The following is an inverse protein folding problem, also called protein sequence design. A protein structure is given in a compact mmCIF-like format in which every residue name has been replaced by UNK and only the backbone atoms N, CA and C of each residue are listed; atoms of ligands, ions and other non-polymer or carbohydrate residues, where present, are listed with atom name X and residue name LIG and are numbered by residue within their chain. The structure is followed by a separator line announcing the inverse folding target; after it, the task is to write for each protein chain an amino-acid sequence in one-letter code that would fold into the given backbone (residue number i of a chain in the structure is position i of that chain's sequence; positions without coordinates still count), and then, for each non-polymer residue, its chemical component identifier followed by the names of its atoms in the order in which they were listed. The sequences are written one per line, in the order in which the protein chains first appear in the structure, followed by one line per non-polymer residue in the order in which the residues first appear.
data_IF_001721019450
#
_entry.id   IF_001721019450
#
_cell.length_a   1.000
_cell.length_b   1.000
_cell.length_c   1.000
_cell.angle_alpha   90.00
_cell.angle_beta   90.00
_cell.angle_gamma   90.00
#
_symmetry.space_group_name_H-M   'P 1'
#
loop_
_entity.id
_entity.type
_entity.pdbx_description
1 polymer ?
#
# COMPACT_ATOMS: atom_id res chain seq x y z
N UNK A 1 -7.28 14.69 15.17
CA UNK A 1 -6.41 14.43 13.52
C UNK A 1 -6.70 15.33 12.68
N UNK A 2 -6.33 16.55 12.86
CA UNK A 2 -6.56 17.73 12.16
C UNK A 2 -4.98 17.49 10.75
N UNK A 3 -5.54 17.88 9.84
CA UNK A 3 -4.40 18.38 8.98
C UNK A 3 -3.17 18.11 9.23
N UNK A 4 -2.83 18.85 10.28
CA UNK A 4 -1.36 18.79 10.95
C UNK A 4 -0.99 17.49 11.27
N UNK A 5 -1.63 16.59 11.59
CA UNK A 5 -1.32 15.20 11.87
C UNK A 5 -1.20 14.39 11.13
N UNK A 6 -1.61 14.43 9.64
CA UNK A 6 -1.36 13.81 8.56
C UNK A 6 -0.09 14.63 7.87
N UNK A 7 1.18 13.54 7.91
CA UNK A 7 2.34 14.10 7.41
C UNK A 7 2.23 13.31 6.13
N UNK A 8 2.78 14.32 4.93
CA UNK A 8 3.24 14.38 3.74
C UNK A 8 1.75 14.56 3.40
N UNK A 9 1.46 14.02 1.68
CA UNK A 9 0.65 14.30 1.08
C UNK A 9 -0.09 16.01 0.75
N UNK A 10 0.87 17.16 0.83
CA UNK A 10 -0.04 17.44 0.85
C UNK A 10 -0.37 18.31 -0.63
N UNK A 11 -0.37 17.23 -1.78
CA UNK A 11 -1.52 17.56 -3.06
C UNK A 11 -2.41 17.23 -2.91
N UNK A 12 -2.61 16.42 -2.87
CA UNK A 12 -4.33 15.59 -2.18
C UNK A 12 -4.88 16.49 -1.32
N UNK A 13 -4.34 16.59 -0.67
CA UNK A 13 -4.82 17.82 0.86
C UNK A 13 -5.47 18.96 0.51
N UNK A 14 -4.12 19.55 -0.40
CA UNK A 14 -5.07 21.01 -1.03
C UNK A 14 -5.95 20.50 -1.98
N UNK A 15 -5.91 20.15 -2.75
CA UNK A 15 -7.12 20.04 -3.84
C UNK A 15 -8.44 19.69 -2.67
N UNK A 16 -8.66 19.30 -1.65
CA UNK A 16 -9.18 18.76 -1.05
C UNK A 16 -10.10 19.91 -0.17
N UNK A 17 -9.21 20.91 0.21
CA UNK A 17 -9.06 22.32 0.75
C UNK A 17 -9.92 22.99 -0.20
N UNK A 18 -9.14 23.05 -1.20
CA UNK A 18 -9.66 24.54 -2.26
C UNK A 18 -11.37 23.79 -2.88
N UNK A 19 -11.55 22.32 -2.98
CA UNK A 19 -12.52 21.95 -3.33
C UNK A 19 -13.98 22.20 -2.59
N UNK A 20 -13.35 22.26 -1.31
CA UNK A 20 -14.21 22.55 0.16
C UNK A 20 -14.68 24.17 0.17
N UNK A 21 -13.79 24.56 -0.16
CA UNK A 21 -13.36 26.44 0.00
C UNK A 21 -14.81 27.05 -0.61
N UNK A 22 -14.28 26.48 -1.85
CA UNK A 22 -15.40 26.68 -3.39
C UNK A 22 -16.69 26.32 -3.46
N UNK A 23 -17.05 25.29 -2.21
CA UNK A 23 -18.78 24.96 -2.05
C UNK A 23 -19.16 23.51 -3.20
N UNK A 24 -17.37 22.80 -3.38
CA UNK A 24 -17.63 22.01 -4.76
C UNK A 24 -17.54 20.84 -4.40
N UNK A 25 -17.33 20.33 -2.88
CA UNK A 25 -16.60 19.30 -2.42
C UNK A 25 -17.82 17.77 -3.32
N UNK A 26 -17.38 16.86 -4.12
CA UNK A 26 -17.71 15.65 -4.64
C UNK A 26 -18.20 14.85 -3.51
N UNK A 27 -19.31 13.71 -4.21
CA UNK A 27 -19.75 13.02 -3.42
C UNK A 27 -19.60 11.88 -3.19
N UNK A 28 -18.13 11.11 -3.52
CA UNK A 28 -17.33 10.28 -3.62
C UNK A 28 -15.94 10.35 -4.12
N UNK A 29 -14.92 10.17 -3.49
CA UNK A 29 -13.57 10.52 -3.66
C UNK A 29 -13.09 8.59 -3.92
N UNK A 30 -11.94 8.40 -4.79
CA UNK A 30 -11.35 7.32 -4.79
C UNK A 30 -9.86 7.77 -4.30
N UNK A 31 -9.47 7.51 -3.12
CA UNK A 31 -8.45 7.51 -2.32
C UNK A 31 -7.15 6.39 -3.40
N UNK A 32 -5.87 7.10 -4.22
CA UNK A 32 -5.36 5.99 -5.14
C UNK A 32 -4.01 6.12 -4.56
N UNK A 33 -3.61 4.72 -4.64
CA UNK A 33 -1.69 4.73 -3.87
C UNK A 33 -1.24 3.18 -3.30
N UNK A 34 0.03 3.49 -3.40
CA UNK A 34 0.27 2.02 -2.76
C UNK A 34 -0.50 1.78 -1.70
N UNK A 35 -0.09 0.24 -1.01
CA UNK A 35 -0.59 -0.02 0.20
C UNK A 35 0.15 0.33 1.49
N UNK A 36 -0.31 1.09 3.11
CA UNK A 36 0.83 1.52 3.91
C UNK A 36 1.20 3.02 3.65
N UNK A 37 1.05 3.50 2.51
CA UNK A 37 1.37 5.08 2.51
C UNK A 37 0.29 6.30 3.31
N UNK A 38 -0.31 5.89 4.13
CA UNK A 38 -1.37 6.16 4.87
C UNK A 38 -2.73 7.05 4.20
N UNK A 39 -3.22 6.81 3.49
CA UNK A 39 -4.39 6.87 2.38
C UNK A 39 -5.38 6.84 3.33
N UNK A 40 -5.46 5.60 4.05
CA UNK A 40 -7.02 5.67 4.98
C UNK A 40 -7.07 6.38 6.08
N UNK A 41 -5.25 7.25 6.81
CA UNK A 41 -5.42 7.74 7.36
C UNK A 41 -5.85 8.93 7.36
N UNK A 42 -5.61 9.74 5.74
CA UNK A 42 -5.83 10.77 5.46
C UNK A 42 -7.60 11.24 5.21
N UNK A 43 -8.16 9.85 4.78
CA UNK A 43 -9.65 9.44 5.13
C UNK A 43 -10.54 9.71 6.32
N UNK A 44 -10.14 9.45 7.33
CA UNK A 44 -9.89 9.53 8.54
C UNK A 44 -10.06 11.35 9.02
N UNK A 45 -8.97 11.85 8.81
CA UNK A 45 -8.88 12.96 9.50
C UNK A 45 -9.71 13.78 8.08
N UNK A 46 -9.91 13.51 6.84
CA UNK A 46 -10.77 14.31 5.77
C UNK A 46 -11.96 14.17 6.92
N UNK A 47 -12.81 12.80 6.97
CA UNK A 47 -13.81 12.85 7.53
C UNK A 47 -14.04 13.00 8.84
N UNK A 48 -12.87 13.37 9.68
CA UNK A 48 -13.23 14.20 10.48
C UNK A 48 -13.53 15.49 10.68
N UNK A 49 -12.99 15.98 9.52
CA UNK A 49 -12.72 17.73 8.98
C UNK A 49 -14.14 17.66 8.83
N UNK A 50 -15.09 17.17 8.05
CA UNK A 50 -16.36 16.91 7.25
C UNK A 50 -17.38 16.75 8.50
N UNK A 51 -17.11 16.56 9.73
CA UNK A 51 -17.85 15.96 10.83
C UNK A 51 -17.84 17.04 12.05
N UNK A 52 -16.38 17.67 11.83
CA UNK A 52 -16.24 18.30 13.07
C UNK A 52 -16.83 19.47 13.70
N UNK A 53 -17.65 19.70 14.20
CA UNK A 53 -18.89 21.27 14.86
C UNK A 53 -18.33 22.02 14.89
N UNK A 54 -16.98 22.50 14.44
CA UNK A 54 -15.85 23.48 14.75
C UNK A 54 -15.60 24.11 13.41
N UNK A 55 -15.56 23.60 12.48
CA UNK A 55 -15.21 23.45 10.86
C UNK A 55 -15.34 24.85 10.32
N UNK A 56 -14.69 25.11 10.12
CA UNK A 56 -15.30 26.47 8.68
C UNK A 56 -14.82 25.63 7.51
N UNK A 57 -15.71 25.39 7.04
CA UNK A 57 -15.64 25.29 5.40
C UNK A 57 -14.72 25.72 4.47
N UNK A 58 -14.21 26.96 4.82
CA UNK A 58 -12.95 27.78 4.06
C UNK A 58 -11.50 26.33 4.15
N UNK A 59 -11.21 26.02 5.72
CA UNK A 59 -10.19 25.61 5.81
C UNK A 59 -10.34 24.20 5.70
N UNK A 60 -11.18 23.42 5.81
CA UNK A 60 -11.63 22.07 5.89
C UNK A 60 -10.53 21.30 6.75
N UNK A 61 -10.60 21.68 8.00
CA UNK A 61 -9.83 21.18 9.39
C UNK A 61 -10.60 21.14 10.35
N UNK A 62 -10.16 20.09 10.98
CA UNK A 62 -10.75 19.73 11.93
C UNK A 62 -10.24 20.70 13.50
N UNK A 63 -10.70 20.15 14.23
CA UNK A 63 -10.32 21.29 15.58
C UNK A 63 -9.47 20.38 16.64
N UNK A 64 -9.67 19.27 16.34
CA UNK A 64 -9.22 17.54 16.86
C UNK A 64 -9.79 18.00 18.58
N UNK A 65 -10.86 18.59 19.00
CA UNK A 65 -10.56 18.74 20.20
C UNK A 65 -12.25 18.52 20.37
N UNK A 66 -13.33 18.80 19.58
CA UNK A 66 -14.49 18.82 19.82
C UNK A 66 -15.10 17.21 19.88
N UNK A 67 -16.64 17.46 20.69
CA UNK A 67 -17.02 15.74 20.88
C UNK A 67 -16.98 14.89 19.62
N UNK A 68 -17.48 15.64 18.67
CA UNK A 68 -17.47 15.10 17.36
C UNK A 68 -16.73 14.63 16.43
N UNK A 69 -15.25 15.51 16.81
CA UNK A 69 -13.47 14.90 16.42
C UNK A 69 -12.99 13.95 17.10
N UNK A 70 -13.74 13.74 18.71
CA UNK A 70 -12.71 13.01 19.86
C UNK A 70 -13.60 11.42 18.89
N UNK A 71 -15.00 11.19 19.01
CA UNK A 71 -15.06 10.30 18.57
C UNK A 71 -15.04 9.86 17.36
N UNK A 72 -15.12 10.49 15.85
CA UNK A 72 -14.12 10.43 15.13
C UNK A 72 -12.88 9.68 14.90
N UNK A 73 -11.94 10.08 16.29
CA UNK A 73 -10.53 9.31 16.58
C UNK A 73 -10.52 8.22 16.95
N UNK A 74 -11.85 8.16 18.10
CA UNK A 74 -12.37 6.59 18.72
C UNK A 74 -12.59 6.06 17.64
N UNK A 75 -13.33 6.34 16.35
CA UNK A 75 -14.06 5.39 15.53
C UNK A 75 -15.60 5.40 15.34
N UNK A 76 -15.98 5.63 16.02
CA UNK A 76 -17.78 5.73 17.25
C UNK A 76 -18.04 6.54 16.73
N UNK A 77 -18.02 7.33 16.05
CA UNK A 77 -19.15 8.39 15.48
C UNK A 77 -20.15 7.99 14.37
N UNK A 78 -21.34 8.34 14.86
CA UNK A 78 -22.79 7.95 13.83
C UNK A 78 -22.93 8.30 12.84
N UNK A 79 -22.18 8.67 12.42
CA UNK A 79 -22.27 9.68 11.16
C UNK A 79 -20.98 9.40 10.30
N UNK A 80 -20.13 8.48 11.09
CA UNK A 80 -19.06 7.92 10.20
C UNK A 80 -19.29 6.17 10.28
N UNK A 81 -19.70 6.06 8.87
CA UNK A 81 -19.57 4.64 8.52
C UNK A 81 -18.20 4.30 8.04
N UNK A 82 -17.49 2.88 9.00
CA UNK A 82 -16.38 1.98 7.86
C UNK A 82 -16.69 1.16 7.40
N UNK A 83 -16.25 0.08 6.68
CA UNK A 83 -16.10 -0.86 5.91
C UNK A 83 -14.90 -1.13 6.01
N UNK A 84 -14.39 -2.28 6.80
CA UNK A 84 -13.05 -2.73 5.98
C UNK A 84 -13.14 -4.47 5.58
N UNK A 85 -11.87 -4.95 5.28
CA UNK A 85 -11.75 -6.31 5.06
C UNK A 85 -11.94 -6.82 6.39
N UNK A 86 -12.61 -7.96 6.34
CA UNK A 86 -12.45 -9.18 7.67
C UNK A 86 -11.08 -9.49 7.48
N UNK A 87 -10.47 -9.36 9.05
CA UNK A 87 -9.08 -10.40 8.71
C UNK A 87 -9.34 -11.81 8.39
N UNK A 88 -8.13 -12.28 7.62
CA UNK A 88 -8.03 -13.88 7.02
C UNK A 88 -9.51 -13.74 5.32
N UNK A 89 -10.27 -12.76 5.23
CA UNK A 89 -11.34 -12.69 4.03
C UNK A 89 -10.25 -12.15 2.37
N UNK A 90 -10.44 -12.48 1.87
CA UNK A 90 -10.11 -11.98 0.76
C UNK A 90 -10.92 -10.89 -0.34
N UNK A 91 -12.27 -11.27 0.22
CA UNK A 91 -13.10 -10.17 -0.44
C UNK A 91 -13.77 -9.47 1.32
N UNK A 92 -14.54 -7.95 0.68
CA UNK A 92 -15.72 -7.67 1.55
C UNK A 92 -16.71 -8.78 1.79
N UNK A 93 -17.39 -9.23 2.42
CA UNK A 93 -19.27 -9.93 2.67
C UNK A 93 -19.94 -8.18 1.73
N UNK A 94 -20.44 -9.71 1.35
CA UNK A 94 -21.79 -8.60 0.60
C UNK A 94 -22.55 -8.10 1.84
N UNK A 95 -22.89 -8.72 3.00
CA UNK A 95 -24.00 -8.09 3.70
C UNK A 95 -23.13 -6.60 4.53
N UNK A 96 -21.92 -6.39 4.63
CA UNK A 96 -21.56 -4.83 4.77
C UNK A 96 -21.52 -3.77 3.99
N UNK A 97 -22.44 -4.09 2.66
CA UNK A 97 -23.11 -3.22 2.01
C UNK A 97 -24.35 -3.28 1.69
N UNK A 98 -24.98 -3.85 1.91
CA UNK A 98 -26.49 -4.50 1.76
C UNK A 98 -27.30 -5.43 2.90
N UNK A 99 -26.52 -5.76 4.19
CA UNK A 99 -27.26 -6.15 5.33
C UNK A 99 -27.42 -7.85 5.09
N UNK A 100 -27.63 -8.28 5.88
CA UNK A 100 -27.57 -10.13 6.07
C UNK A 100 -28.84 -10.56 5.08
N UNK A 101 -29.17 -11.73 4.35
CA UNK A 101 -30.57 -12.04 3.95
C UNK A 101 -31.82 -11.49 4.85
N UNK A 102 -31.63 -11.82 5.79
CA UNK A 102 -32.96 -11.45 6.89
C UNK A 102 -33.56 -9.79 6.25
N UNK A 103 -31.97 -9.42 6.55
CA UNK A 103 -32.33 -7.17 6.57
C UNK A 103 -31.96 -6.58 5.09
N UNK A 104 -31.75 -7.48 4.32
CA UNK A 104 -31.57 -7.14 2.97
C UNK A 104 -32.46 -5.81 2.70
N UNK A 105 -31.07 -4.42 2.18
CA UNK A 105 -32.07 -3.83 1.90
C UNK A 105 -32.03 -2.46 3.26
N UNK A 106 -32.21 -3.66 4.41
CA UNK A 106 -32.74 -2.50 6.15
C UNK A 106 -31.46 -1.93 6.91
N UNK A 107 -30.14 -2.63 6.21
CA UNK A 107 -29.21 -3.02 6.54
C UNK A 107 -27.63 -2.66 5.68
N UNK A 108 -26.82 -2.53 6.53
CA UNK A 108 -25.12 -2.27 5.56
C UNK A 108 -24.83 -0.68 4.95
N UNK A 109 -24.48 -0.30 4.67
CA UNK A 109 -23.60 0.68 4.51
C UNK A 109 -24.53 1.57 3.15
N UNK A 110 -24.92 0.76 2.34
CA UNK A 110 -25.87 1.66 1.22
C UNK A 110 -27.26 1.71 2.28
N UNK A 111 -27.71 1.20 2.96
CA UNK A 111 -28.88 1.67 3.72
C UNK A 111 -28.33 2.35 4.39
N UNK A 112 -27.76 2.95 5.16
CA UNK A 112 -27.10 4.03 6.64
C UNK A 112 -26.61 4.78 5.73
N UNK A 113 -26.03 4.62 4.76
CA UNK A 113 -25.33 5.90 4.13
C UNK A 113 -27.03 6.76 3.89
N UNK A 114 -27.94 6.45 3.43
CA UNK A 114 -28.80 6.90 2.88
C UNK A 114 -29.86 7.61 3.90
N UNK A 115 -29.76 7.18 5.13
CA UNK A 115 -30.65 8.17 6.53
C UNK A 115 -29.69 9.44 6.29
N UNK A 116 -30.71 9.99 7.40
CA UNK A 116 -30.23 11.63 7.48
C UNK A 116 -28.81 11.20 8.65
N UNK A 117 -28.21 12.26 8.57
CA UNK A 117 -26.96 12.39 9.37
C UNK A 117 -27.85 12.81 10.95
N UNK A 118 -27.33 12.14 12.55
CA UNK A 118 -27.82 11.99 13.27
C UNK A 118 -27.46 13.75 14.26
N UNK A 119 -26.07 13.80 13.68
CA UNK A 119 -25.08 14.61 14.77
C UNK A 119 -24.96 15.85 13.44
N UNK A 120 -24.23 15.21 12.38
CA UNK A 120 -23.65 16.56 11.89
C UNK A 120 -24.57 16.61 10.63
N UNK A 121 -23.81 17.90 10.06
CA UNK A 121 -24.61 18.52 8.47
C UNK A 121 -24.17 16.80 7.35
N UNK A 122 -23.13 15.99 7.48
CA UNK A 122 -22.99 15.05 6.57
C UNK A 122 -22.57 14.11 7.01
N UNK A 123 -22.71 12.75 5.98
CA UNK A 123 -22.38 11.52 6.31
C UNK A 123 -21.58 10.82 5.93
N UNK A 124 -20.44 10.28 6.52
CA UNK A 124 -19.52 10.18 5.77
C UNK A 124 -18.94 8.34 5.86
N UNK A 125 -19.03 7.87 4.82
CA UNK A 125 -18.35 6.73 4.43
C UNK A 125 -17.26 6.14 4.08
N UNK A 126 -16.10 5.28 4.57
CA UNK A 126 -14.70 4.95 4.29
C UNK A 126 -15.12 3.34 3.84
N UNK A 127 -15.13 3.06 3.25
CA UNK A 127 -14.69 1.75 2.39
C UNK A 127 -13.06 1.70 2.10
N UNK A 128 -12.41 0.82 3.36
CA UNK A 128 -11.00 0.34 2.90
C UNK A 128 -10.62 -1.09 1.87
N UNK A 129 -9.53 -1.12 0.91
CA UNK A 129 -9.22 -2.25 0.53
C UNK A 129 -10.75 -1.93 -0.49
N UNK A 130 -10.88 -1.36 -1.51
CA UNK A 130 -12.65 -1.29 -2.29
C UNK A 130 -11.65 -1.95 -3.68
N UNK A 131 -11.09 -2.12 -3.90
CA UNK A 131 -10.17 -3.49 -4.53
C UNK A 131 -10.59 -4.67 -3.92
N UNK A 132 -11.03 -4.95 -3.11
CA UNK A 132 -11.80 -6.55 -2.56
C UNK A 132 -13.03 -6.60 -2.37
N UNK A 133 -13.51 -5.51 -3.55
CA UNK A 133 -15.47 -5.85 -3.75
C UNK A 133 -15.66 -7.05 -4.20
N UNK A 134 -16.30 -7.73 -3.97
CA UNK A 134 -17.32 -8.90 -4.44
C UNK A 134 -18.03 -8.05 -5.46
N UNK A 135 -18.45 -8.64 -6.57
CA UNK A 135 -19.53 -8.11 -7.89
C UNK A 135 -20.79 -8.06 -7.11
N UNK A 136 -21.13 -8.30 -6.43
CA UNK A 136 -22.47 -7.65 -5.62
C UNK A 136 -22.66 -6.78 -4.81
N UNK A 137 -21.20 -6.58 -3.82
CA UNK A 137 -20.67 -5.46 -3.19
C UNK A 137 -20.73 -4.28 -4.23
N UNK A 138 -20.03 -4.22 -5.08
CA UNK A 138 -19.96 -3.66 -5.96
C UNK A 138 -21.14 -3.13 -6.77
N UNK A 139 -21.94 -4.25 -7.47
CA UNK A 139 -23.16 -3.50 -7.82
C UNK A 139 -24.68 -2.40 -7.04
N UNK A 140 -24.12 -3.29 -5.51
CA UNK A 140 -24.98 -2.47 -4.39
C UNK A 140 -24.60 -0.80 -4.43
N UNK A 141 -23.28 -0.34 -4.21
CA UNK A 141 -22.46 0.83 -4.43
C UNK A 141 -22.58 1.30 -5.53
N UNK A 142 -22.74 0.98 -6.81
CA UNK A 142 -22.96 1.93 -8.00
C UNK A 142 -24.18 2.95 -7.95
N UNK A 143 -25.70 2.29 -7.37
CA UNK A 143 -26.81 2.94 -7.06
C UNK A 143 -26.45 4.47 -6.32
N UNK A 144 -25.94 3.42 -5.45
CA UNK A 144 -25.52 5.21 -4.12
C UNK A 144 -24.61 6.07 -5.20
N UNK A 145 -23.54 5.30 -5.34
CA UNK A 145 -22.67 6.46 -6.41
C UNK A 145 -23.15 7.33 -7.01
N UNK A 146 -24.20 6.60 -8.45
CA UNK A 146 -24.64 7.13 -9.44
C UNK A 146 -25.96 8.51 -8.51
N UNK A 147 -26.03 8.13 -7.28
CA UNK A 147 -27.36 9.12 -6.64
C UNK A 147 -27.19 9.21 -5.19
N UNK A 148 -26.13 9.95 -4.95
CA UNK A 148 -25.89 10.19 -3.75
C UNK A 148 -26.49 10.59 -2.77
N UNK A 149 -26.81 10.39 -1.74
CA UNK A 149 -28.21 11.12 -0.70
C UNK A 149 -27.64 12.80 -0.17
N UNK A 150 -28.79 13.38 -0.23
CA UNK A 150 -28.24 15.00 0.68
C UNK A 150 -27.02 15.05 1.59
N UNK A 151 -26.05 15.61 1.22
CA UNK A 151 -24.67 15.62 2.46
C UNK A 151 -23.93 14.06 2.81
N UNK A 152 -24.36 12.90 2.08
CA UNK A 152 -22.87 11.95 1.87
C UNK A 152 -22.22 12.03 1.49
N UNK A 153 -21.33 11.76 1.67
CA UNK A 153 -19.64 11.45 1.04
C UNK A 153 -19.14 10.75 1.59
N UNK A 154 -18.65 9.49 0.14
CA UNK A 154 -17.76 8.14 -0.05
C UNK A 154 -16.56 8.24 0.03
N UNK A 155 -15.41 8.08 0.46
CA UNK A 155 -14.20 7.34 0.64
C UNK A 155 -13.47 6.15 0.25
N UNK A 156 -13.55 5.67 -1.19
CA UNK A 156 -13.00 4.69 -1.33
C UNK A 156 -11.25 4.42 -1.53
N UNK A 157 -10.44 3.71 -0.56
CA UNK A 157 -9.35 3.38 -0.63
C UNK A 157 -8.64 2.56 -1.08
N UNK A 158 -8.21 2.30 -2.05
CA UNK A 158 -7.50 1.29 -3.05
C UNK A 158 -6.32 1.43 -3.60
N UNK A 159 -5.14 0.16 -3.72
CA UNK A 159 -3.88 0.42 -4.07
C UNK A 159 -3.23 0.98 -5.27
N UNK A 160 -4.41 0.75 -6.42
CA UNK A 160 -4.06 1.27 -7.56
C UNK A 160 -5.30 1.69 -8.14
N UNK A 161 -5.27 2.50 -9.51
CA UNK A 161 -6.09 2.51 -10.65
C UNK A 161 -6.81 1.27 -10.87
N UNK A 162 -6.08 0.70 -11.56
CA UNK A 162 -6.27 -0.59 -12.21
C UNK A 162 -7.08 -1.65 -11.32
N UNK A 163 -6.85 -1.48 -10.26
CA UNK A 163 -7.52 -2.67 -9.46
C UNK A 163 -9.27 -1.89 -8.71
N UNK A 164 -9.56 -0.69 -9.24
CA UNK A 164 -10.88 -0.28 -8.85
C UNK A 164 -11.59 -0.30 -10.14
N UNK A 165 -12.54 -1.25 -9.88
CA UNK A 165 -13.96 -1.32 -11.30
C UNK A 165 -13.89 0.06 -12.03
N UNK A 166 -13.89 0.03 -13.28
CA UNK A 166 -13.82 0.82 -14.34
C UNK A 166 -15.49 1.49 -13.88
N UNK A 167 -16.62 1.03 -13.57
CA UNK A 167 -17.95 1.64 -13.14
C UNK A 167 -17.72 2.64 -12.08
N UNK A 168 -17.05 2.03 -10.80
CA UNK A 168 -17.30 2.76 -9.89
C UNK A 168 -16.23 3.96 -10.08
N UNK A 169 -14.92 3.97 -10.93
CA UNK A 169 -13.85 4.65 -11.19
C UNK A 169 -14.82 6.08 -11.95
N UNK A 170 -15.66 5.68 -12.69
CA UNK A 170 -16.26 7.11 -13.78
C UNK A 170 -16.87 7.93 -12.71
N UNK A 171 -17.41 7.09 -11.87
CA UNK A 171 -18.22 7.79 -10.56
C UNK A 171 -17.40 8.54 -9.18
N UNK A 172 -16.13 8.23 -9.46
CA UNK A 172 -15.42 8.97 -7.98
C UNK A 172 -14.31 10.19 -8.88
N UNK A 173 -14.26 10.98 -7.53
CA UNK A 173 -13.13 11.99 -7.68
C UNK A 173 -12.23 11.57 -7.43
N UNK A 174 -10.86 10.89 -8.46
CA UNK A 174 -9.45 10.36 -8.48
C UNK A 174 -8.60 11.66 -7.40
N UNK A 175 -7.71 10.83 -6.07
CA UNK A 175 -7.20 11.47 -5.53
C UNK A 175 -6.02 10.18 -5.42
N UNK A 176 -4.58 10.46 -6.23
CA UNK A 176 -3.33 9.91 -5.65
C UNK A 176 -2.60 10.84 -4.90
N UNK A 177 -2.30 9.54 -4.16
CA UNK A 177 -1.27 9.51 -2.98
C UNK A 177 0.16 8.82 -3.24
N UNK A 178 1.06 9.39 -3.32
CA UNK A 178 2.53 8.95 -3.39
C UNK A 178 3.35 8.30 -2.42
N UNK A 179 3.68 7.60 -2.48
CA UNK A 179 5.18 7.29 -1.07
C UNK A 179 5.30 8.38 -0.13
N UNK A 180 5.52 8.11 1.23
CA UNK A 180 5.97 8.98 1.87
C UNK A 180 7.29 9.76 1.56
N UNK A 181 8.00 10.82 1.73
CA UNK A 181 9.35 10.56 1.68
C UNK A 181 9.98 10.06 3.39
N UNK A 182 10.86 9.64 3.23
CA UNK A 182 11.78 9.25 4.14
C UNK A 182 11.86 10.04 5.58
N UNK A 183 11.94 11.09 5.43
CA UNK A 183 11.53 12.51 7.06
C UNK A 183 10.41 12.12 7.18
N UNK A 184 9.27 12.22 6.24
CA UNK A 184 8.02 12.12 6.97
C UNK A 184 7.48 11.00 7.24
N UNK A 185 8.46 9.36 6.84
CA UNK A 185 7.99 8.68 7.51
C UNK A 185 8.30 8.22 8.35
N UNK A 186 9.81 8.59 9.04
CA UNK A 186 10.68 8.97 9.70
C UNK A 186 9.83 9.28 11.25
N UNK A 187 9.15 10.43 10.62
CA UNK A 187 8.37 11.43 11.74
C UNK A 187 7.03 10.89 12.28
N UNK A 188 6.45 9.83 11.18
CA UNK A 188 5.28 9.30 11.48
C UNK A 188 5.60 8.17 12.71
N UNK A 189 6.90 7.51 12.05
CA UNK A 189 7.04 6.53 13.37
C UNK A 189 7.57 6.69 14.54
N UNK A 190 8.30 8.07 14.49
CA UNK A 190 8.42 8.70 16.00
C UNK A 190 7.19 9.14 16.55
N UNK A 191 6.70 9.54 16.12
CA UNK A 191 5.32 10.15 16.89
C UNK A 191 4.12 8.13 17.07
N UNK A 192 4.36 7.23 16.96
CA UNK A 192 3.67 6.06 17.43
C UNK A 192 4.26 5.70 18.25
N UNK A 193 3.41 5.55 19.35
CA UNK A 193 3.48 5.11 20.99
C UNK A 193 4.20 3.84 21.03
N UNK A 194 3.73 3.09 20.18
CA UNK A 194 4.16 1.90 20.55
C UNK A 194 5.78 1.12 20.15
N UNK A 195 6.33 3.12 19.40
CA UNK A 195 7.67 2.55 19.16
C UNK A 195 8.38 3.73 19.65
N UNK A 196 8.14 4.30 20.46
CA UNK A 196 8.90 5.03 21.62
C UNK A 196 10.24 4.59 22.20
N UNK A 197 11.27 4.64 21.58
CA UNK A 197 12.72 4.33 21.66
C UNK A 197 13.45 3.29 20.39
N UNK A 198 12.57 3.17 19.79
CA UNK A 198 13.47 2.32 18.67
C UNK A 198 14.34 2.81 18.16
N UNK A 199 15.54 2.38 17.70
CA UNK A 199 16.85 2.67 17.20
C UNK A 199 16.51 2.42 15.42
N UNK A 200 17.34 3.20 14.97
CA UNK A 200 17.49 2.97 13.26
C UNK A 200 16.35 3.12 12.35
N UNK A 201 15.42 4.45 12.96
CA UNK A 201 14.68 4.52 12.53
C UNK A 201 15.01 5.93 11.01
N UNK A 202 16.09 5.89 10.72
CA UNK A 202 16.75 6.68 9.59
C UNK A 202 16.95 5.79 8.19
N UNK A 203 17.57 4.74 8.54
CA UNK A 203 17.62 3.37 7.75
C UNK A 203 16.10 2.46 7.64
N UNK A 204 15.45 2.59 8.66
CA UNK A 204 14.09 1.66 8.35
C UNK A 204 12.73 2.87 7.20
N UNK A 205 13.18 3.88 7.98
CA UNK A 205 12.51 5.00 7.20
C UNK A 205 13.09 5.28 5.45
N UNK A 206 14.09 4.89 5.12
CA UNK A 206 14.93 4.46 3.89
C UNK A 206 14.36 3.52 3.49
N UNK A 207 14.33 2.32 4.15
CA UNK A 207 14.14 0.93 3.68
C UNK A 207 12.38 0.75 3.35
N UNK A 208 11.70 1.15 3.92
CA UNK A 208 9.93 1.52 4.37
C UNK A 208 9.74 2.26 2.46
N UNK A 209 10.54 2.42 1.58
CA UNK A 209 9.80 3.11 0.42
C UNK A 209 9.03 4.03 0.51
N UNK A 210 8.38 4.59 1.63
CA UNK A 210 7.34 5.90 2.15
C UNK A 210 5.78 4.72 2.46
N UNK A 211 6.30 3.36 3.08
CA UNK A 211 5.44 2.75 3.30
C UNK A 211 5.01 2.73 4.83
N UNK A 212 4.10 2.91 5.81
CA UNK A 212 3.88 2.97 7.34
C UNK A 212 3.95 1.23 7.58
N UNK A 213 3.26 1.17 6.74
CA UNK A 213 3.34 -0.77 7.27
C UNK A 213 4.20 -1.27 7.25
N UNK A 214 5.36 -1.32 6.10
CA UNK A 214 6.22 -1.88 5.70
C UNK A 214 7.44 -1.05 6.70
N UNK A 215 8.10 -0.07 6.96
CA UNK A 215 8.61 0.51 8.06
C UNK A 215 7.79 -0.20 9.51
N UNK A 216 7.21 -0.41 9.97
CA UNK A 216 6.86 -1.33 11.68
C UNK A 216 6.95 -2.73 11.38
N UNK A 217 6.98 -3.40 9.79
CA UNK A 217 7.69 -4.80 9.52
C UNK A 217 9.08 -4.72 9.83
N UNK A 218 9.70 -3.61 9.09
CA UNK A 218 11.32 -3.85 9.20
C UNK A 218 11.49 -3.05 10.33
N UNK A 219 10.71 -2.90 11.78
CA UNK A 219 11.27 -2.78 13.01
C UNK A 219 12.13 -4.20 13.90
N UNK A 220 11.37 -5.55 12.90
CA UNK A 220 11.99 -6.30 13.05
C UNK A 220 13.33 -6.63 13.12
N UNK A 221 14.08 -6.89 13.78
CA UNK A 221 15.74 -7.11 13.11
C UNK A 221 15.87 -8.32 12.86
N UNK A 222 14.88 -9.07 13.16
CA UNK A 222 15.10 -10.88 12.12
C UNK A 222 14.82 -10.63 10.40
N UNK A 223 13.68 -9.98 10.32
CA UNK A 223 13.35 -8.93 9.00
C UNK A 223 14.45 -8.49 8.24
N UNK A 224 15.19 -7.36 8.90
CA UNK A 224 15.98 -7.23 8.40
C UNK A 224 17.36 -7.70 7.99
N UNK A 225 17.77 -8.35 8.79
CA UNK A 225 18.54 -9.69 9.36
C UNK A 225 18.28 -10.22 7.43
N UNK A 226 17.24 -11.09 7.54
CA UNK A 226 16.55 -11.97 6.20
C UNK A 226 16.72 -11.26 4.92
N UNK A 227 16.39 -9.53 4.82
CA UNK A 227 16.60 -8.72 3.80
C UNK A 227 18.35 -8.59 3.52
N UNK A 228 19.09 -8.83 4.58
CA UNK A 228 20.67 -8.33 4.29
C UNK A 228 20.94 -9.55 3.43
N UNK A 229 20.81 -10.56 3.83
CA UNK A 229 21.26 -12.21 3.36
C UNK A 229 21.10 -12.06 2.37
N UNK A 230 19.90 -11.91 1.24
CA UNK A 230 18.89 -12.03 0.45
C UNK A 230 19.50 -11.21 -0.64
N UNK A 231 19.78 -9.94 0.04
CA UNK A 231 20.51 -8.73 -0.93
C UNK A 231 22.08 -9.16 -1.34
N UNK A 232 22.64 -9.71 -0.37
CA UNK A 232 23.93 -10.51 -0.37
C UNK A 232 24.29 -11.38 -1.32
N UNK A 233 23.14 -12.53 -1.56
CA UNK A 233 23.24 -13.41 -2.11
C UNK A 233 22.17 -12.83 -3.96
N UNK A 234 21.62 -12.15 -4.13
CA UNK A 234 21.19 -11.26 -5.23
C UNK A 234 22.11 -10.50 -5.96
N UNK A 235 23.14 -9.96 -5.14
CA UNK A 235 24.20 -9.31 -5.63
C UNK A 235 25.61 -10.18 -6.03
N UNK A 236 25.24 -11.47 -5.79
CA UNK A 236 26.56 -11.98 -6.43
C UNK A 236 26.57 -12.53 -8.24
N UNK A 237 27.08 -12.20 -9.10
CA UNK A 237 26.87 -12.78 -10.32
C UNK A 237 26.56 -14.20 -11.09
N UNK A 238 26.65 -15.12 -10.01
CA UNK A 238 25.94 -16.15 -10.18
C UNK A 238 25.69 -16.91 -8.99
N UNK A 239 24.67 -16.45 -8.31
CA UNK A 239 24.61 -17.21 -7.16
C UNK A 239 23.35 -18.06 -7.20
N UNK A 240 23.77 -19.10 -6.05
CA UNK A 240 23.14 -20.54 -6.31
C UNK A 240 21.56 -20.63 -5.55
N UNK A 241 20.83 -20.99 -6.92
CA UNK A 241 19.46 -20.84 -6.83
C UNK A 241 18.63 -21.84 -6.06
N UNK A 242 20.10 -23.07 -5.78
CA UNK A 242 19.27 -23.97 -5.25
C UNK A 242 19.71 -23.90 -3.43
N UNK A 243 20.17 -23.05 -2.86
CA UNK A 243 20.98 -22.38 -1.95
C UNK A 243 19.91 -21.52 -1.46
N UNK A 244 19.55 -20.74 -2.45
CA UNK A 244 18.52 -19.31 -1.97
C UNK A 244 17.09 -20.16 -1.88
N UNK A 245 16.87 -20.91 -2.92
CA UNK A 245 15.54 -21.41 -2.63
C UNK A 245 14.84 -22.70 -1.22
N UNK A 246 16.42 -23.33 -0.92
CA UNK A 246 16.57 -24.01 0.42
C UNK A 246 16.20 -22.89 1.83
N UNK A 247 16.90 -21.50 1.48
CA UNK A 247 16.74 -20.29 2.43
C UNK A 247 15.35 -20.20 2.77
N UNK A 248 14.54 -19.55 1.62
CA UNK A 248 13.37 -19.21 1.16
C UNK A 248 12.33 -20.13 1.82
N UNK A 249 12.94 -21.60 1.40
CA UNK A 249 11.88 -22.45 1.74
C UNK A 249 11.71 -22.66 3.63
N UNK A 250 12.90 -22.79 4.08
CA UNK A 250 13.17 -22.58 5.65
C UNK A 250 12.56 -21.40 6.37
N UNK A 251 12.95 -20.16 5.63
CA UNK A 251 12.12 -18.92 6.09
C UNK A 251 10.46 -19.31 6.38
N UNK A 252 10.08 -19.79 5.04
CA UNK A 252 8.24 -20.06 5.23
C UNK A 252 8.32 -21.02 5.96
N UNK A 253 8.46 -21.85 6.23
CA UNK A 253 8.08 -23.11 6.78
C UNK A 253 8.69 -23.12 8.28
N UNK A 254 9.74 -22.31 8.52
CA UNK A 254 9.76 -21.92 10.21
C UNK A 254 8.95 -20.53 10.68
N UNK A 255 8.14 -19.88 10.11
CA UNK A 255 7.76 -18.60 9.87
C UNK A 255 6.51 -19.13 10.26
N UNK A 256 5.62 -19.84 11.62
CA UNK A 256 4.71 -20.03 12.16
C UNK A 256 3.91 -21.45 11.11
N UNK A 257 2.92 -21.95 12.45
CA UNK A 257 2.55 -23.21 11.38
C UNK A 257 1.29 -23.17 11.04
N UNK A 258 1.03 -21.21 11.08
CA UNK A 258 -0.37 -20.65 10.33
C UNK A 258 -0.21 -20.50 8.66
N UNK A 259 -1.42 -20.66 7.93
CA UNK A 259 -1.09 -20.28 6.57
C UNK A 259 -0.92 -18.84 6.54
N UNK A 260 -0.93 -18.27 6.98
CA UNK A 260 -0.86 -16.21 7.02
C UNK A 260 0.31 -16.09 7.43
N UNK A 261 0.96 -16.57 8.07
CA UNK A 261 2.14 -16.28 8.55
C UNK A 261 2.89 -16.64 7.16
N UNK A 262 3.09 -17.49 6.87
CA UNK A 262 3.97 -17.90 5.61
C UNK A 262 3.45 -17.30 4.43
N UNK A 263 2.74 -16.98 4.17
CA UNK A 263 2.38 -16.33 2.79
C UNK A 263 3.06 -14.72 3.74
N UNK A 264 2.87 -14.09 4.39
CA UNK A 264 3.45 -12.71 5.00
C UNK A 264 4.88 -12.73 4.76
N UNK A 265 5.92 -14.14 4.75
CA UNK A 265 6.90 -14.15 4.82
C UNK A 265 7.29 -14.11 3.21
N UNK A 266 6.52 -14.99 2.51
CA UNK A 266 7.07 -15.09 0.94
C UNK A 266 6.68 -13.78 0.34
N UNK A 267 5.70 -12.96 0.74
CA UNK A 267 5.39 -11.70 0.36
C UNK A 267 6.90 -10.86 0.58
N UNK A 268 6.95 -10.71 2.37
CA UNK A 268 8.10 -10.50 1.85
C UNK A 268 9.45 -10.37 1.08
N UNK A 269 9.88 -11.88 1.05
CA UNK A 269 10.74 -11.97 0.35
C UNK A 269 10.84 -11.53 -0.97
N UNK A 270 9.88 -11.66 -2.07
CA UNK A 270 9.64 -11.27 -3.05
C UNK A 270 9.14 -10.31 -3.17
N UNK A 271 8.88 -8.78 -2.36
CA UNK A 271 9.01 -7.49 -2.16
C UNK A 271 10.12 -7.53 -2.22
N UNK A 272 11.32 -7.42 -1.21
CA UNK A 272 13.10 -7.69 -1.14
C UNK A 272 13.41 -7.88 -2.53
N UNK A 273 12.79 -8.77 -3.08
CA UNK A 273 13.77 -9.03 -5.23
C UNK A 273 13.14 -7.77 -5.54
N UNK A 274 11.98 -6.88 -5.46
CA UNK A 274 11.25 -6.50 -6.59
C UNK A 274 12.49 -4.71 -6.07
N UNK A 275 11.99 -4.51 -5.28
CA UNK A 275 13.05 -3.19 -4.11
C UNK A 275 14.32 -3.62 -4.40
N UNK A 276 14.77 -4.39 -4.72
CA UNK A 276 16.60 -5.05 -5.12
C UNK A 276 16.65 -4.70 -6.80
N UNK A 277 16.04 -5.27 -7.17
CA UNK A 277 16.04 -5.26 -8.77
C UNK A 277 15.79 -3.18 -9.46
N UNK A 278 14.28 -2.91 -9.01
CA UNK A 278 14.15 -1.44 -8.50
C UNK A 278 15.43 -0.62 -8.68
N UNK A 279 15.94 -1.27 -7.23
CA UNK A 279 16.83 -0.02 -7.37
C UNK A 279 18.38 0.18 -8.32
N UNK A 280 18.50 -1.50 -8.96
CA UNK A 280 19.14 -1.58 -9.97
C UNK A 280 19.31 -1.02 -11.11
N UNK A 281 18.14 -0.87 -11.51
CA UNK A 281 16.94 -0.40 -12.88
C UNK A 281 17.40 1.05 -12.36
N UNK A 282 17.29 1.69 -11.29
CA UNK A 282 17.36 3.04 -11.37
C UNK A 282 19.12 3.59 -11.26
N UNK A 283 19.67 2.67 -10.62
CA UNK A 283 20.99 3.19 -10.63
C UNK A 283 21.92 3.11 -12.32
N UNK A 284 21.27 2.31 -12.73
CA UNK A 284 21.70 2.40 -14.35
C UNK A 284 21.09 3.03 -15.69
N UNK A 285 19.92 3.15 -14.99
CA UNK A 285 19.32 4.65 -15.70
C UNK A 285 19.26 6.06 -15.63
N UNK A 286 20.07 5.89 -14.44
CA UNK A 286 20.56 7.61 -13.91
C UNK A 286 21.93 7.33 -13.82
N UNK A 287 22.83 6.30 -14.14
CA UNK A 287 23.85 6.45 -13.90
C UNK A 287 24.52 6.94 -12.23
N UNK A 288 23.89 6.96 -11.06
CA UNK A 288 24.07 7.12 -9.94
C UNK A 288 23.98 5.81 -9.45
N UNK A 289 25.24 5.73 -8.52
CA UNK A 289 25.25 4.74 -7.75
C UNK A 289 24.49 5.02 -6.31
N UNK A 290 23.58 4.35 -5.87
CA UNK A 290 23.23 4.43 -4.65
C UNK A 290 24.09 4.40 -3.33
N UNK A 291 23.99 5.20 -1.97
CA UNK A 291 24.61 5.36 -1.03
C UNK A 291 25.42 4.14 -0.42
N UNK A 292 26.22 4.47 0.20
CA UNK A 292 27.37 3.30 0.89
C UNK A 292 26.44 2.19 1.69
N UNK A 293 25.31 2.19 1.81
CA UNK A 293 23.73 1.26 2.30
C UNK A 293 23.67 0.90 1.49
N UNK A 294 23.53 0.71 0.15
CA UNK A 294 23.11 0.10 -1.26
C UNK A 294 24.21 -0.56 -1.90
N UNK A 295 25.52 -0.58 -1.04
CA UNK A 295 26.90 -1.56 -1.99
C UNK A 295 26.72 -3.20 -2.45
N UNK A 296 25.24 -3.61 -1.83
CA UNK A 296 25.03 -4.88 -2.63
C UNK A 296 24.33 -4.44 -4.02
N UNK A 297 23.44 -3.77 -4.35
CA UNK A 297 22.98 -3.16 -5.53
C UNK A 297 24.04 -2.74 -6.49
N UNK A 298 25.25 -1.71 -5.81
CA UNK A 298 25.86 -1.08 -6.73
C UNK A 298 27.20 -2.64 -7.24
N UNK A 299 27.83 -3.60 -6.31
CA UNK A 299 28.20 -4.92 -6.78
C UNK A 299 27.50 -5.41 -8.07
N UNK A 300 26.07 -6.23 -8.25
CA UNK A 300 25.58 -5.59 -9.16
C UNK A 300 25.07 -5.23 -10.61
N UNK A 301 25.16 -4.28 -10.36
CA UNK A 301 25.39 -2.85 -11.12
C UNK A 301 26.65 -2.43 -11.61
N UNK A 302 27.68 -2.91 -11.03
CA UNK A 302 29.10 -3.02 -11.91
C UNK A 302 29.08 -4.40 -12.85
N UNK A 303 28.93 -5.54 -11.81
CA UNK A 303 28.72 -7.36 -12.33
C UNK A 303 28.33 -6.89 -13.72
N UNK A 304 26.61 -6.12 -13.92
CA UNK A 304 26.15 -6.52 -15.13
C UNK A 304 27.15 -5.55 -15.78
N UNK A 305 27.33 -4.28 -16.07
CA UNK A 305 28.58 -3.65 -16.51
C UNK A 305 29.38 -3.98 -17.49
N UNK A 306 30.27 -4.89 -16.79
CA UNK A 306 31.40 -5.25 -16.82
C UNK A 306 30.78 -6.59 -17.61
N UNK A 307 29.86 -7.36 -18.06
CA UNK A 307 29.13 -8.42 -18.55
C UNK A 307 29.19 -7.81 -19.82
N UNK A 308 28.29 -6.65 -19.75
CA UNK A 308 28.15 -6.60 -21.04
C UNK A 308 28.85 -5.87 -21.68
N UNK A 309 29.84 -5.20 -21.21
CA UNK A 309 31.37 -4.32 -21.92
C UNK A 309 31.87 -6.07 -22.49
N UNK A 310 32.63 -7.15 -21.74
CA UNK A 310 32.78 -8.14 -22.23
C UNK A 310 32.60 -8.70 -23.33
N UNK A 311 31.07 -8.70 -23.64
CA UNK A 311 30.37 -9.32 -24.68
C UNK A 311 30.37 -8.52 -25.45
N UNK A 312 30.62 -7.33 -25.69
CA UNK A 312 30.25 -6.25 -26.76
C UNK A 312 29.32 -5.57 -26.57
N UNK A 313 28.27 -5.98 -25.84
CA UNK A 313 27.04 -5.56 -25.51
C UNK A 313 26.72 -4.03 -25.29
N UNK A 314 25.70 -3.88 -25.86
CA UNK A 314 24.64 -2.31 -25.70
C UNK A 314 24.84 -2.01 -24.01
N UNK A 315 24.70 -0.56 -23.49
CA UNK A 315 24.75 -0.48 -22.24
C UNK A 315 23.04 -0.82 -21.38
N UNK A 316 22.64 -0.79 -22.79
CA UNK A 316 20.90 -1.17 -22.97
C UNK A 316 20.90 -2.58 -22.16
N UNK A 317 21.66 -3.52 -22.67
CA UNK A 317 21.48 -5.10 -22.10
C UNK A 317 21.57 -5.25 -20.68
N UNK A 318 22.35 -4.68 -20.29
CA UNK A 318 22.11 -4.56 -18.59
C UNK A 318 20.55 -4.21 -17.88
N UNK A 319 20.26 -2.95 -18.44
CA UNK A 319 18.94 -2.70 -17.97
C UNK A 319 17.71 -3.53 -18.87
N UNK A 320 17.67 -4.10 -19.74
CA UNK A 320 16.66 -5.24 -20.35
C UNK A 320 16.89 -6.52 -18.75
N UNK A 321 18.29 -7.13 -18.85
CA UNK A 321 18.39 -7.95 -18.08
C UNK A 321 17.64 -7.78 -16.97
N UNK A 322 17.72 -6.23 -15.99
CA UNK A 322 17.34 -6.08 -15.02
C UNK A 322 15.60 -5.89 -15.12
N UNK A 323 15.69 -5.39 -15.86
CA UNK A 323 14.37 -5.60 -16.78
C UNK A 323 13.16 -7.24 -16.89
N UNK A 324 14.04 -8.15 -16.88
CA UNK A 324 13.37 -8.87 -16.90
C UNK A 324 13.35 -9.47 -15.69
N UNK A 325 14.41 -9.88 -14.98
CA UNK A 325 14.27 -9.75 -13.66
C UNK A 325 13.17 -9.47 -12.68
N UNK A 326 13.17 -7.86 -12.61
CA UNK A 326 11.84 -7.55 -11.77
C UNK A 326 10.60 -8.07 -12.52
N UNK A 327 10.69 -8.04 -13.58
CA UNK A 327 9.27 -8.54 -14.39
C UNK A 327 8.74 -10.10 -14.03
N UNK A 328 9.85 -10.51 -13.39
CA UNK A 328 9.89 -12.10 -12.86
C UNK A 328 9.52 -12.30 -10.92
N UNK A 329 10.10 -11.21 -10.42
CA UNK A 329 9.84 -10.49 -9.26
C UNK A 329 8.14 -10.06 -9.44
N UNK A 330 7.40 -9.13 -9.91
CA UNK A 330 6.17 -9.10 -10.36
C UNK A 330 4.89 -10.27 -10.47
N UNK A 331 5.58 -11.43 -11.11
CA UNK A 331 5.12 -12.18 -11.64
C UNK A 331 4.82 -13.12 -10.21
N UNK A 332 5.93 -13.32 -9.64
CA UNK A 332 5.73 -14.16 -8.40
C UNK A 332 4.96 -13.47 -7.27
N UNK A 333 4.84 -11.48 -7.24
CA UNK A 333 4.18 -11.41 -6.51
C UNK A 333 2.37 -11.34 -6.87
N UNK A 334 1.99 -11.35 -7.63
CA UNK A 334 1.24 -11.83 -8.11
C UNK A 334 0.49 -13.16 -8.34
N UNK A 335 1.48 -14.14 -8.18
CA UNK A 335 1.42 -15.44 -7.63
C UNK A 335 0.82 -15.87 -6.50
N UNK A 336 1.35 -15.31 -5.42
CA UNK A 336 0.63 -15.41 -3.93
C UNK A 336 -0.31 -14.44 -3.76
N UNK A 337 -0.53 -13.61 -4.52
CA UNK A 337 -2.25 -12.81 -4.38
C UNK A 337 -2.84 -13.74 -5.00
N UNK A 338 -2.43 -14.73 -5.85
CA UNK A 338 -3.79 -15.09 -6.58
C UNK A 338 -3.65 -16.73 -5.94
N UNK A 339 -3.08 -16.69 -4.33
CA UNK A 339 -3.18 -18.17 -3.51
C UNK A 339 -2.59 -19.50 -4.22
N UNK A 340 -1.76 -18.84 -4.35
CA UNK A 340 -0.51 -20.13 -4.85
C UNK A 340 0.27 -20.78 -4.02
N UNK A 341 1.26 -21.67 -3.64
CA UNK A 341 1.59 -22.35 -2.14
C UNK A 341 3.26 -21.66 -2.07
N UNK A 342 3.40 -21.04 -0.99
CA UNK A 342 4.23 -20.43 -0.84
C UNK A 342 6.02 -20.49 -1.14
N UNK A 343 5.99 -21.82 -0.35
CA UNK A 343 7.26 -22.23 -0.89
C UNK A 343 7.69 -22.41 -2.14
N UNK A 344 6.50 -23.30 -3.19
CA UNK A 344 6.45 -23.20 -4.55
C UNK A 344 7.02 -22.33 -5.10
N UNK A 345 6.09 -21.20 -5.07
CA UNK A 345 6.31 -19.52 -5.68
C UNK A 345 7.82 -18.96 -5.33
N UNK A 346 7.97 -18.92 -3.89
CA UNK A 346 9.52 -18.66 -4.35
C UNK A 346 10.65 -19.63 -4.89
N UNK A 347 10.98 -20.77 -4.60
CA UNK A 347 11.14 -22.00 -5.34
C UNK A 347 11.25 -21.47 -6.67
N UNK A 348 10.38 -21.45 -6.91
CA UNK A 348 9.86 -20.95 -9.19
C UNK A 348 10.67 -19.39 -9.17
N UNK A 349 10.64 -18.67 -8.19
CA UNK A 349 11.27 -17.59 -8.51
C UNK A 349 12.92 -17.02 -8.68
N UNK A 350 13.04 -18.05 -7.23
CA UNK A 350 14.72 -18.04 -7.58
C UNK A 350 15.36 -18.79 -8.43
N UNK A 351 14.88 -19.71 -9.04
CA UNK A 351 15.52 -21.03 -10.17
C UNK A 351 15.72 -19.91 -11.41
N UNK A 352 13.85 -19.02 -11.59
CA UNK A 352 14.29 -18.36 -12.76
C UNK A 352 15.42 -16.90 -12.52
N UNK A 353 15.02 -16.63 -11.57
CA UNK A 353 16.05 -15.04 -11.40
C UNK A 353 18.00 -15.82 -11.47
N UNK A 354 17.93 -16.96 -11.19
CA UNK A 354 19.29 -18.24 -11.49
C UNK A 354 19.79 -18.05 -12.95
N UNK A 355 18.44 -18.61 -13.43
CA UNK A 355 18.42 -18.76 -14.89
C UNK A 355 19.07 -17.68 -15.78
N UNK A 356 18.25 -16.34 -15.46
CA UNK A 356 18.35 -15.23 -16.04
C UNK A 356 19.44 -14.26 -15.74
N UNK A 357 20.28 -14.25 -14.34
CA UNK A 357 21.88 -14.06 -14.93
C UNK A 357 22.49 -14.82 -15.15
N UNK A 358 22.18 -16.01 -15.38
CA UNK A 358 23.54 -17.17 -16.02
C UNK A 358 23.90 -16.64 -17.49
N UNK A 359 22.40 -16.43 -17.80
CA UNK A 359 22.21 -15.70 -19.33
C UNK A 359 23.81 -15.38 -20.23
N UNK A 360 24.25 -15.25 -21.12
CA UNK A 360 24.43 -14.07 -21.64
C UNK A 360 24.57 -12.54 -22.05
N UNK A 361 25.10 -11.41 -21.80
CA UNK A 361 24.63 -10.00 -22.41
C UNK A 361 25.08 -10.19 -23.67
N UNK A 362 24.01 -10.72 -24.85
CA UNK A 362 23.97 -10.91 -26.03
C UNK A 362 23.11 -10.52 -27.29
#
# INVERSE_FOLDING_TARGET
MPWSDVLGHSEPIRRLKVSAAAGRLGQAYAFLGPPGVGKRQCALAFAQALLCERADDHDLDACGTCPACQQVAARIHPDLLLVNLPPGKAEHPVASFIGDKEERRRAGLCYEIALHPLLGRRKVAIIDEAESLNEEGANALLKTLEEPPPGAIMILVVAGLERLLPTIRSRCQLLTFQPLEAADLKTVLQRDPELQGAHDLDSIALLAEGSIETARQLLDPELRRQRQQLYEQLSQPRFDSLKLGEFARGLVEGASTAKSGQRSHAGWMIRFCIEFYRQALLALSRGVVPSREFDQVGRLVHSLNERARGASASPQAAIDRVIELLERCLLADRQIEANVAPAVCLESLFDDLGKLQRIPLG
#
